data_IF_405958160680
#
_entry.id   IF_405958160680
#
_cell.length_a   1.000
_cell.length_b   1.000
_cell.length_c   1.000
_cell.angle_alpha   90.00
_cell.angle_beta   90.00
_cell.angle_gamma   90.00
#
_symmetry.space_group_name_H-M   'P 1'
#
loop_
_entity.id
_entity.type
_entity.pdbx_description
1 polymer ?
#
# COMPACT_ATOMS: atom_id res chain seq x y z
N UNK A 1 7.58 -26.15 4.66
CA UNK A 1 8.94 -26.81 3.99
C UNK A 1 8.06 -27.48 2.54
N UNK A 2 7.79 -26.41 1.59
CA UNK A 2 6.93 -26.52 0.68
C UNK A 2 7.57 -26.39 -0.86
N UNK A 3 7.73 -27.25 -1.81
CA UNK A 3 8.34 -27.00 -3.17
C UNK A 3 7.32 -26.27 -4.46
N UNK A 4 8.25 -25.13 -4.87
CA UNK A 4 7.45 -24.98 -6.19
C UNK A 4 7.69 -25.47 -6.99
N UNK A 5 6.73 -25.56 -7.77
CA UNK A 5 5.98 -26.09 -9.30
C UNK A 5 5.81 -25.12 -10.32
N UNK A 6 6.30 -25.72 -11.29
CA UNK A 6 6.77 -24.69 -13.00
C UNK A 6 4.66 -25.09 -13.70
N UNK A 7 4.52 -24.29 -13.80
CA UNK A 7 3.11 -24.02 -15.08
C UNK A 7 3.73 -23.44 -16.28
N UNK A 8 3.10 -23.92 -17.42
CA UNK A 8 3.89 -23.54 -18.55
C UNK A 8 2.45 -22.96 -19.46
N UNK A 9 2.79 -21.43 -19.49
CA UNK A 9 1.44 -20.74 -20.64
C UNK A 9 2.11 -20.59 -22.01
N UNK A 10 1.30 -20.74 -22.93
CA UNK A 10 1.82 -20.59 -24.44
C UNK A 10 2.05 -19.24 -24.53
N UNK A 11 3.46 -18.90 -25.10
CA UNK A 11 4.01 -17.81 -25.37
C UNK A 11 3.60 -17.06 -27.41
N UNK A 12 3.25 -15.45 -27.63
CA UNK A 12 2.82 -14.86 -28.30
C UNK A 12 4.23 -15.02 -29.15
N UNK A 13 3.77 -15.18 -30.45
CA UNK A 13 5.59 -15.13 -31.23
C UNK A 13 6.14 -14.11 -31.31
N UNK A 14 5.85 -12.86 -30.78
CA UNK A 14 6.12 -11.62 -30.88
C UNK A 14 7.27 -11.32 -29.95
N UNK A 15 6.91 -12.04 -28.77
CA UNK A 15 7.58 -12.08 -27.03
C UNK A 15 8.76 -12.94 -27.16
N UNK A 16 10.04 -12.49 -26.81
CA UNK A 16 11.17 -13.43 -26.56
C UNK A 16 10.48 -13.83 -24.87
N UNK A 17 10.34 -15.02 -24.25
CA UNK A 17 10.16 -15.22 -23.10
C UNK A 17 10.89 -14.64 -22.49
N UNK A 18 10.70 -13.83 -21.07
CA UNK A 18 10.87 -13.44 -20.29
C UNK A 18 11.35 -14.47 -19.35
N UNK A 19 11.76 -15.81 -19.08
CA UNK A 19 11.84 -16.61 -17.82
C UNK A 19 12.31 -16.50 -16.53
N UNK A 20 12.33 -15.50 -16.04
CA UNK A 20 12.43 -14.46 -15.00
C UNK A 20 11.34 -13.93 -14.14
N UNK A 21 9.61 -14.73 -14.50
CA UNK A 21 9.01 -14.23 -14.06
C UNK A 21 8.66 -14.71 -12.30
N UNK A 22 8.75 -13.68 -11.65
CA UNK A 22 8.36 -14.20 -9.80
C UNK A 22 6.96 -14.13 -10.30
N UNK A 23 6.19 -15.11 -9.88
CA UNK A 23 4.73 -14.97 -9.50
C UNK A 23 4.48 -15.14 -7.94
N UNK A 24 3.87 -14.23 -7.50
CA UNK A 24 3.46 -13.83 -6.32
C UNK A 24 2.03 -14.69 -6.42
N UNK A 25 1.69 -15.99 -5.46
CA UNK A 25 0.53 -16.00 -4.74
C UNK A 25 -0.36 -15.20 -4.43
N UNK A 26 0.02 -14.06 -3.23
CA UNK A 26 -0.71 -12.62 -2.91
C UNK A 26 -0.38 -11.37 -3.27
N UNK A 27 -1.18 -10.49 -3.11
CA UNK A 27 -0.91 -9.04 -3.24
C UNK A 27 0.44 -8.47 -2.63
N UNK A 28 1.66 -8.76 -3.36
CA UNK A 28 2.89 -8.60 -2.66
C UNK A 28 2.85 -7.17 -1.68
N UNK A 29 2.26 -6.38 -2.17
CA UNK A 29 2.88 -4.54 -1.86
C UNK A 29 1.84 -4.06 -0.71
N UNK A 30 0.77 -5.37 -0.19
CA UNK A 30 -0.25 -5.38 0.98
C UNK A 30 0.60 -6.23 2.03
N UNK A 31 0.67 -7.62 1.45
CA UNK A 31 0.75 -8.57 2.17
C UNK A 31 1.98 -9.42 2.53
N UNK A 32 3.01 -8.76 1.56
CA UNK A 32 4.26 -9.25 2.11
C UNK A 32 5.41 -8.22 2.57
N UNK A 33 6.66 -9.34 3.38
CA UNK A 33 7.10 -7.58 3.82
C UNK A 33 8.89 -7.40 2.83
N UNK A 34 7.98 -7.62 1.69
CA UNK A 34 9.31 -7.13 0.40
C UNK A 34 9.75 -5.83 1.02
N UNK A 35 10.93 -5.03 0.47
CA UNK A 35 11.25 -3.61 0.31
C UNK A 35 10.59 -2.92 -0.51
N UNK A 36 9.90 -1.57 -0.32
CA UNK A 36 9.49 -0.83 -1.50
C UNK A 36 10.16 0.22 -1.57
N UNK A 37 10.98 0.90 -2.72
CA UNK A 37 11.49 1.69 -2.72
C UNK A 37 10.40 3.22 -3.10
N UNK A 38 10.83 4.28 -2.60
CA UNK A 38 10.14 5.39 -2.84
C UNK A 38 9.58 5.52 -4.55
N UNK A 39 8.54 5.97 -4.79
CA UNK A 39 7.61 5.87 -5.76
C UNK A 39 7.07 7.22 -5.60
N UNK A 40 6.17 7.18 -5.01
CA UNK A 40 5.34 8.92 -4.85
C UNK A 40 4.69 8.55 -3.33
N UNK A 41 4.71 9.86 -2.56
CA UNK A 41 3.93 10.31 -1.33
C UNK A 41 2.89 9.33 -1.12
N UNK A 42 1.45 9.19 -2.34
CA UNK A 42 0.89 8.46 -1.98
C UNK A 42 0.82 7.16 -2.18
N UNK A 43 1.70 6.51 -2.89
CA UNK A 43 2.50 5.19 -2.48
C UNK A 43 3.10 4.62 -1.27
N UNK A 44 3.76 5.65 -0.96
CA UNK A 44 4.63 5.51 0.29
C UNK A 44 3.05 5.89 1.78
N UNK A 45 2.20 6.25 0.96
CA UNK A 45 1.20 6.94 2.20
C UNK A 45 0.20 4.95 2.17
N UNK A 46 0.25 4.58 1.51
CA UNK A 46 -0.35 3.25 1.29
C UNK A 46 0.21 2.04 1.87
N UNK A 47 1.86 2.26 2.20
CA UNK A 47 2.16 1.17 3.05
C UNK A 47 1.60 1.19 4.48
N UNK A 48 0.80 2.53 4.95
CA UNK A 48 0.00 2.35 6.25
C UNK A 48 -0.67 0.67 6.34
N UNK A 49 -1.44 0.66 5.42
CA UNK A 49 -2.48 -0.49 5.32
C UNK A 49 -1.45 -1.82 5.10
N UNK A 50 -0.21 -1.52 4.43
CA UNK A 50 0.50 -2.82 4.38
C UNK A 50 0.86 -2.83 6.31
N UNK A 51 1.40 -1.70 7.02
CA UNK A 51 1.83 -2.17 8.43
C UNK A 51 0.44 -2.83 9.30
N UNK A 52 -0.53 -2.40 8.78
CA UNK A 52 -1.81 -2.64 9.82
C UNK A 52 -2.66 -4.40 9.32
N UNK A 53 -1.83 -4.38 8.11
CA UNK A 53 -2.38 -5.59 7.64
C UNK A 53 -1.30 -6.87 7.84
N UNK A 54 -0.35 -6.41 7.77
CA UNK A 54 0.90 -7.38 8.94
C UNK A 54 0.99 -7.71 10.24
N UNK A 55 0.08 -6.33 10.96
CA UNK A 55 0.75 -6.53 12.34
C UNK A 55 2.20 -5.65 12.86
N UNK A 56 2.63 -4.75 12.06
CA UNK A 56 3.40 -4.42 11.85
C UNK A 56 3.60 -2.34 12.76
N UNK A 57 3.83 -2.19 14.20
CA UNK A 57 3.36 -1.01 14.79
C UNK A 57 4.54 -0.19 14.68
N UNK A 58 5.53 -0.84 14.47
CA UNK A 58 7.03 -0.12 14.01
C UNK A 58 6.60 0.54 12.76
N UNK A 59 6.59 -0.09 11.65
CA UNK A 59 6.33 0.59 10.25
C UNK A 59 5.03 1.90 10.50
N UNK A 60 4.38 1.37 10.75
CA UNK A 60 3.07 2.26 10.92
C UNK A 60 3.49 3.43 11.67
N UNK A 61 4.47 3.48 12.96
CA UNK A 61 4.50 4.72 13.60
C UNK A 61 5.99 5.31 12.28
N UNK A 62 6.88 4.72 12.02
CA UNK A 62 7.82 5.54 11.15
C UNK A 62 6.75 5.85 10.11
N UNK A 63 5.75 5.61 9.38
CA UNK A 63 5.62 6.09 8.47
C UNK A 63 4.54 7.50 9.38
N UNK A 64 3.99 7.41 9.96
CA UNK A 64 2.94 8.66 10.77
C UNK A 64 4.06 9.55 10.71
N UNK A 65 5.16 9.71 11.43
CA UNK A 65 6.33 10.42 11.45
C UNK A 65 7.30 10.97 10.45
N UNK A 66 7.38 10.15 9.05
CA UNK A 66 7.74 10.58 7.77
C UNK A 66 6.95 11.44 7.14
N UNK A 67 6.84 13.25 7.67
CA UNK A 67 6.11 14.18 7.01
C UNK A 67 6.67 14.52 5.38
N UNK A 68 8.21 14.06 4.85
CA UNK A 68 8.86 14.18 3.89
C UNK A 68 8.20 13.52 2.71
N UNK A 69 7.85 12.41 3.03
CA UNK A 69 7.29 11.13 2.08
C UNK A 69 6.01 10.70 2.30
N UNK A 70 5.01 11.17 3.25
CA UNK A 70 3.70 10.54 3.40
C UNK A 70 3.12 11.61 3.79
N UNK A 71 2.25 11.92 2.74
CA UNK A 71 0.54 12.44 2.46
C UNK A 71 -0.20 12.41 3.51
N UNK A 72 -0.46 11.18 3.69
CA UNK A 72 -1.81 10.56 4.80
C UNK A 72 -1.38 9.04 4.97
N UNK A 73 -1.26 8.85 6.28
CA UNK A 73 -1.71 7.58 6.66
C UNK A 73 -3.27 6.92 6.42
N UNK A 74 -4.18 7.66 6.51
CA UNK A 74 -5.53 7.53 5.82
C UNK A 74 -6.12 7.08 5.03
N UNK A 75 -5.30 6.84 4.06
CA UNK A 75 -5.58 6.75 2.67
C UNK A 75 -6.48 5.11 2.15
N UNK A 76 -7.35 5.43 1.07
CA UNK A 76 -7.84 4.05 0.70
C UNK A 76 -7.31 3.17 0.29
N UNK A 77 -7.63 1.67 0.28
CA UNK A 77 -6.96 0.81 -0.41
C UNK A 77 -7.12 0.75 -1.91
N UNK A 78 -8.26 1.42 -2.71
CA UNK A 78 -8.30 2.09 -3.75
C UNK A 78 -9.33 2.89 -3.89
N UNK A 79 -9.42 3.14 -5.30
CA UNK A 79 -11.12 3.84 -5.36
C UNK A 79 -12.12 2.74 -5.75
N UNK A 80 -11.94 1.62 -6.40
CA UNK A 80 -13.43 0.83 -5.91
C UNK A 80 -13.35 0.22 -4.61
N UNK A 81 -12.44 0.24 -3.59
CA UNK A 81 -12.46 -0.42 -2.39
C UNK A 81 -12.61 0.77 -1.33
N UNK A 82 -13.81 0.77 -0.86
CA UNK A 82 -14.21 1.39 0.36
C UNK A 82 -13.24 1.32 1.89
N UNK A 83 -12.62 0.32 1.80
CA UNK A 83 -12.19 -0.05 2.98
C UNK A 83 -10.80 1.08 3.16
N UNK A 84 -10.13 1.70 4.35
CA UNK A 84 -9.33 2.50 5.07
C UNK A 84 -8.33 1.97 5.70
N UNK A 85 -7.38 2.02 5.80
CA UNK A 85 -6.53 1.75 7.13
C UNK A 85 -7.11 1.17 8.43
N UNK A 86 -7.67 2.29 8.90
CA UNK A 86 -8.85 1.80 9.80
C UNK A 86 -9.65 0.95 9.65
N UNK A 87 -10.55 0.34 8.63
CA UNK A 87 -11.24 -0.52 9.03
C UNK A 87 -10.60 -1.86 8.98
N UNK A 88 -8.96 -2.00 8.29
CA UNK A 88 -8.34 -2.90 8.31
C UNK A 88 -7.91 -3.18 9.83
N UNK A 89 -7.47 -1.99 10.55
CA UNK A 89 -7.21 -2.54 12.41
C UNK A 89 -8.49 -2.82 12.78
N UNK A 90 -9.26 -2.52 12.15
CA UNK A 90 -10.89 -3.07 13.03
C UNK A 90 -10.99 -4.53 12.84
N UNK A 91 -10.82 -5.17 11.43
CA UNK A 91 -11.38 -6.02 10.86
C UNK A 91 -10.10 -6.96 11.57
N UNK A 92 -8.96 -6.59 11.48
CA UNK A 92 -7.86 -7.45 12.92
C UNK A 92 -8.34 -7.75 13.85
N UNK A 93 -8.89 -6.69 14.64
CA UNK A 93 -9.22 -6.79 15.97
C UNK A 93 -7.72 -6.06 16.87
N UNK A 94 -7.24 -5.14 16.24
CA UNK A 94 -5.99 -4.67 16.85
C UNK A 94 -6.31 -3.45 17.33
N UNK A 95 -7.00 -3.03 18.35
CA UNK A 95 -6.76 -2.17 19.32
C UNK A 95 -5.82 -1.66 19.72
N UNK A 96 -4.56 -2.20 19.15
CA UNK A 96 -3.40 -1.18 19.15
C UNK A 96 -3.08 -0.39 18.04
N UNK A 97 -2.76 -1.09 17.30
CA UNK A 97 -3.38 -0.21 16.03
C UNK A 97 -4.11 0.95 15.55
N UNK A 98 -5.19 0.66 16.14
CA UNK A 98 -6.38 1.10 15.85
C UNK A 98 -6.02 2.81 16.98
N UNK A 99 -5.60 2.57 18.23
CA UNK A 99 -5.31 3.87 18.80
C UNK A 99 -4.41 4.67 18.25
N UNK A 100 -3.30 4.22 17.42
CA UNK A 100 -2.00 4.65 16.79
C UNK A 100 -2.70 5.97 15.61
N UNK A 101 -3.46 5.05 15.31
CA UNK A 101 -4.37 5.56 14.24
C UNK A 101 -5.06 6.83 14.35
N UNK A 102 -6.10 6.47 15.75
CA UNK A 102 -6.75 7.69 16.21
C UNK A 102 -6.15 8.44 16.53
N UNK A 103 -5.35 8.46 16.76
CA UNK A 103 -4.06 9.54 17.99
C UNK A 103 -3.35 10.50 16.60
N UNK A 104 -3.09 9.72 15.70
CA UNK A 104 -2.35 10.77 14.28
C UNK A 104 -3.80 11.16 14.33
N UNK A 105 -4.94 10.97 13.88
CA UNK A 105 -6.43 11.37 13.09
C UNK A 105 -6.33 12.75 14.26
N UNK A 106 -6.54 12.73 15.81
CA UNK A 106 -6.58 13.54 16.55
C UNK A 106 -5.98 14.51 16.22
N UNK A 107 -4.17 14.33 16.39
CA UNK A 107 -3.00 14.87 16.27
C UNK A 107 -2.56 14.96 15.35
N UNK A 108 -3.02 15.52 13.75
CA UNK A 108 -2.21 15.46 12.45
C UNK A 108 -0.92 15.66 12.67
N UNK A 109 -0.13 15.49 11.92
CA UNK A 109 1.01 16.02 12.34
C UNK A 109 1.13 17.21 10.99
N UNK A 110 1.81 18.16 11.11
CA UNK A 110 1.72 19.39 10.01
C UNK A 110 2.86 18.91 9.50
N UNK A 111 2.40 19.80 7.84
CA UNK A 111 3.77 19.95 7.21
C UNK A 111 4.00 18.41 6.72
N UNK A 112 2.77 17.55 6.93
CA UNK A 112 3.04 16.25 5.57
C UNK A 112 2.93 16.88 3.97
N UNK A 113 3.83 16.14 3.52
CA UNK A 113 4.04 16.54 1.95
C UNK A 113 2.06 16.71 1.40
N UNK A 114 2.47 17.29 0.56
CA UNK A 114 1.19 17.59 -0.26
C UNK A 114 0.37 16.64 -0.71
N UNK A 115 -0.91 16.48 -0.89
CA UNK A 115 -1.69 15.34 -1.20
C UNK A 115 -1.90 15.51 -2.96
N UNK A 116 -1.41 14.86 -3.92
CA UNK A 116 -1.73 15.52 -5.03
C UNK A 116 -2.89 15.46 -5.07
N UNK A 117 -2.41 16.63 -5.69
CA UNK A 117 -3.92 17.03 -6.48
C UNK A 117 -4.38 16.69 -7.66
N UNK A 118 -5.04 15.19 -8.22
CA UNK A 118 -5.53 14.61 -9.17
C UNK A 118 -6.65 15.70 -9.81
N UNK A 119 -6.39 17.06 -10.49
CA UNK A 119 -7.48 17.43 -11.38
C UNK A 119 -7.03 17.22 -12.73
N UNK A 120 -8.13 16.22 -12.94
CA UNK A 120 -8.67 15.75 -14.27
C UNK A 120 -9.82 16.51 -15.33
N UNK A 121 -9.63 17.81 -15.66
CA UNK A 121 -10.62 18.66 -15.36
C UNK A 121 -11.92 17.84 -17.17
N UNK A 122 -11.09 17.54 -17.92
CA UNK A 122 -12.07 16.63 -19.17
C UNK A 122 -11.19 15.48 -19.64
N UNK A 123 -11.80 14.66 -20.00
CA UNK A 123 -11.11 13.46 -20.75
C UNK A 123 -11.75 13.45 -21.92
N UNK A 124 -11.40 13.27 -23.10
CA UNK A 124 -11.72 13.39 -24.62
C UNK A 124 -11.14 12.34 -25.47
N UNK A 125 -11.48 11.20 -25.16
CA UNK A 125 -11.77 10.07 -26.53
C UNK A 125 -11.99 10.79 -27.72
N UNK A 126 -11.34 11.27 -29.01
CA UNK A 126 -11.81 11.83 -30.41
C UNK A 126 -12.93 10.68 -30.85
#
# INVERSE_FOLDING_TARGET
>A
MSTAQLFKVQSNHFLKENLALTEYRTEPFFKDNLPVPFISSSVQSKLAIRAVILNDPILLKCLIDDVDRVCSVHIRHDLSESLSVIHYAIKNNNINLLKILLEDLKNPKDNRYPFPEVTIKKQSTG
#
